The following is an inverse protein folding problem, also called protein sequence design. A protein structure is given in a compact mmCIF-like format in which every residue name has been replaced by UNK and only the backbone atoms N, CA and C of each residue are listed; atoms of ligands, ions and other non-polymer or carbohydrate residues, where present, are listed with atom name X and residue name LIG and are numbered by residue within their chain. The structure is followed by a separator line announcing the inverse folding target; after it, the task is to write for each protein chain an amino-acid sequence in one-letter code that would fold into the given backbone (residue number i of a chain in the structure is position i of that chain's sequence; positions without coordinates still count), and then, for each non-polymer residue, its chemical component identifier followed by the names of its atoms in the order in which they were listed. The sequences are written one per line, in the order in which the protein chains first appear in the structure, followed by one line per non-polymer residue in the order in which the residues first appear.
data_IF_289847776759
#
_entry.id   IF_289847776759
#
_cell.length_a   1.000
_cell.length_b   1.000
_cell.length_c   1.000
_cell.angle_alpha   90.00
_cell.angle_beta   90.00
_cell.angle_gamma   90.00
#
_symmetry.space_group_name_H-M   'P 1'
#
loop_
_entity.id
_entity.type
_entity.pdbx_description
1 polymer ?
#
# COMPACT_ATOMS: atom_id res chain seq x y z
N UNK A 1 -5.10 0.54 -63.58
CA UNK A 1 -4.07 -0.57 -63.08
C UNK A 1 -3.69 -0.71 -61.87
N UNK A 2 -3.56 -1.85 -62.19
CA UNK A 2 -3.84 -2.62 -60.89
C UNK A 2 -2.10 -3.12 -60.57
N UNK A 3 -2.02 -2.58 -59.14
CA UNK A 3 -0.24 -2.80 -59.12
C UNK A 3 -0.49 -4.15 -57.85
N UNK A 4 -0.04 -5.41 -58.00
CA UNK A 4 -0.01 -6.28 -57.28
C UNK A 4 1.00 -5.97 -56.19
N UNK A 5 0.62 -6.70 -54.93
CA UNK A 5 1.55 -6.46 -53.65
C UNK A 5 2.94 -7.41 -54.02
N UNK A 6 3.90 -6.52 -53.74
CA UNK A 6 5.36 -7.31 -54.04
C UNK A 6 5.29 -8.20 -53.11
N UNK A 7 5.14 -9.69 -53.33
CA UNK A 7 5.73 -10.79 -52.62
C UNK A 7 6.91 -10.38 -52.26
N UNK A 8 7.69 -10.43 -50.49
CA UNK A 8 9.22 -10.66 -50.30
C UNK A 8 8.95 -11.72 -49.89
N UNK A 9 10.36 -12.07 -50.71
CA UNK A 9 10.79 -13.27 -50.36
C UNK A 9 11.14 -13.68 -48.73
N UNK A 10 10.53 -14.77 -48.10
CA UNK A 10 10.52 -14.93 -46.69
C UNK A 10 12.16 -15.41 -46.26
N UNK A 11 12.58 -15.64 -47.60
CA UNK A 11 14.23 -15.98 -46.87
C UNK A 11 15.16 -14.96 -46.97
N UNK A 12 14.81 -13.94 -47.68
CA UNK A 12 15.52 -12.46 -47.50
C UNK A 12 15.13 -11.90 -46.16
N UNK A 13 13.58 -12.02 -46.15
CA UNK A 13 13.52 -10.92 -44.67
C UNK A 13 13.76 -12.09 -43.47
N UNK A 14 14.45 -13.39 -43.51
CA UNK A 14 15.01 -14.11 -42.24
C UNK A 14 16.45 -13.74 -42.56
N UNK A 15 16.89 -13.69 -43.39
CA UNK A 15 18.28 -13.31 -43.26
C UNK A 15 18.69 -11.84 -42.83
N UNK A 16 18.00 -10.89 -43.17
CA UNK A 16 17.80 -9.22 -42.69
C UNK A 16 17.70 -9.63 -41.41
N UNK A 17 16.54 -10.00 -40.41
CA UNK A 17 16.18 -10.09 -39.41
C UNK A 17 17.86 -10.36 -38.53
N UNK A 18 17.94 -11.75 -39.17
CA UNK A 18 19.49 -12.55 -38.22
C UNK A 18 20.11 -11.79 -38.58
N UNK A 19 20.69 -10.57 -39.76
CA UNK A 19 21.40 -10.05 -39.66
C UNK A 19 21.88 -8.57 -38.82
N UNK A 20 19.84 -8.07 -38.45
CA UNK A 20 19.84 -6.80 -37.99
C UNK A 20 20.26 -7.21 -36.54
N UNK A 21 19.48 -8.80 -35.74
CA UNK A 21 20.09 -8.94 -34.64
C UNK A 21 21.46 -8.80 -33.98
N UNK A 22 22.24 -9.30 -35.00
CA UNK A 22 23.71 -9.85 -34.81
C UNK A 22 24.18 -8.11 -34.87
N UNK A 23 23.97 -7.49 -35.98
CA UNK A 23 24.84 -5.82 -35.68
C UNK A 23 24.50 -5.47 -34.20
N UNK A 24 23.40 -5.72 -33.89
CA UNK A 24 22.23 -5.21 -32.42
C UNK A 24 23.26 -5.55 -31.25
N UNK A 25 23.68 -6.70 -31.28
CA UNK A 25 24.11 -7.77 -30.35
C UNK A 25 25.76 -7.25 -30.21
N UNK A 26 26.54 -7.22 -31.60
CA UNK A 26 27.44 -6.59 -31.51
C UNK A 26 27.77 -4.73 -30.61
N UNK A 27 27.21 -4.14 -31.18
CA UNK A 27 26.96 -2.97 -30.78
C UNK A 27 26.74 -2.83 -29.26
N UNK A 28 25.64 -3.52 -28.62
CA UNK A 28 25.83 -3.70 -27.32
C UNK A 28 26.79 -4.59 -26.85
N UNK A 29 27.63 -5.47 -26.99
CA UNK A 29 29.18 -5.69 -26.64
C UNK A 29 30.12 -4.74 -26.87
N UNK A 30 30.00 -4.11 -27.40
CA UNK A 30 31.15 -3.15 -27.59
C UNK A 30 30.91 -1.74 -26.88
N UNK A 31 29.60 -1.39 -26.71
CA UNK A 31 29.08 -0.19 -25.52
C UNK A 31 29.10 -0.64 -23.71
N UNK A 32 29.21 -1.90 -23.81
CA UNK A 32 29.20 -2.81 -22.61
C UNK A 32 30.78 -3.00 -22.18
N UNK A 33 32.00 -3.07 -23.08
CA UNK A 33 33.41 -3.23 -23.19
C UNK A 33 33.62 -2.13 -23.00
N UNK A 34 33.14 -1.15 -23.33
CA UNK A 34 33.63 0.71 -23.38
C UNK A 34 33.33 1.00 -22.01
N UNK A 35 32.24 0.86 -21.62
CA UNK A 35 31.33 1.39 -20.23
C UNK A 35 32.46 0.81 -19.29
N UNK A 36 32.65 -1.16 -19.32
CA UNK A 36 33.35 -1.59 -18.61
C UNK A 36 34.82 -0.93 -18.58
N UNK A 37 35.74 -0.16 -19.89
CA UNK A 37 36.85 0.14 -19.80
C UNK A 37 36.91 1.22 -19.48
N UNK A 38 35.82 2.22 -19.30
CA UNK A 38 35.58 3.42 -18.53
C UNK A 38 35.77 3.73 -16.91
N UNK A 39 34.63 2.47 -16.47
CA UNK A 39 34.79 2.16 -15.20
C UNK A 39 36.20 1.70 -14.50
N UNK A 40 36.98 0.80 -15.20
CA UNK A 40 38.17 0.35 -15.17
C UNK A 40 39.02 2.01 -15.15
N UNK A 41 39.20 2.44 -15.70
CA UNK A 41 40.09 3.52 -16.02
C UNK A 41 39.65 4.69 -14.67
N UNK A 42 38.58 4.72 -14.50
CA UNK A 42 38.12 5.91 -13.48
C UNK A 42 38.69 4.98 -12.02
N UNK A 43 38.41 3.67 -11.49
CA UNK A 43 38.61 3.08 -10.32
C UNK A 43 40.15 3.30 -10.69
N UNK A 44 41.29 2.55 -11.47
CA UNK A 44 42.61 2.82 -11.21
C UNK A 44 42.91 4.30 -11.13
N UNK A 45 42.49 5.81 -11.98
CA UNK A 45 42.68 6.74 -11.18
C UNK A 45 42.01 7.46 -9.63
N UNK A 46 41.12 6.41 -10.18
CA UNK A 46 40.63 6.89 -8.14
C UNK A 46 41.63 6.46 -6.96
N UNK A 47 42.11 5.21 -7.23
CA UNK A 47 43.16 4.52 -6.62
C UNK A 47 44.37 5.38 -6.58
N UNK A 48 44.78 5.44 -7.50
CA UNK A 48 46.26 7.11 -7.79
C UNK A 48 45.62 7.82 -7.09
N UNK A 49 44.68 8.78 -6.49
CA UNK A 49 44.50 9.76 -6.01
C UNK A 49 44.81 9.21 -4.69
N UNK A 50 44.24 8.09 -3.97
CA UNK A 50 44.03 7.71 -2.81
C UNK A 50 45.03 7.62 -2.05
N UNK A 51 46.00 6.36 -2.95
CA UNK A 51 47.76 6.21 -2.29
C UNK A 51 48.52 7.90 -2.52
N UNK A 52 48.17 8.73 -3.51
CA UNK A 52 48.60 9.90 -3.42
C UNK A 52 48.63 10.91 -1.89
N UNK A 53 47.29 10.90 -1.58
CA UNK A 53 46.61 11.52 -0.69
C UNK A 53 47.09 10.84 0.99
N UNK A 54 47.57 9.45 0.78
CA UNK A 54 48.24 8.87 1.93
C UNK A 54 49.60 8.83 1.88
N UNK A 55 50.37 9.15 0.96
CA UNK A 55 51.93 9.65 0.86
C UNK A 55 51.68 11.43 1.31
N UNK A 56 51.22 11.86 0.46
CA UNK A 56 51.14 13.42 1.22
C UNK A 56 50.87 13.83 2.51
N UNK A 57 49.98 12.95 3.30
CA UNK A 57 49.53 12.83 4.95
C UNK A 57 51.00 12.06 5.45
N UNK A 58 51.30 11.16 5.31
CA UNK A 58 52.21 10.98 5.76
C UNK A 58 53.69 11.45 5.92
N UNK A 59 54.06 12.05 5.02
CA UNK A 59 54.90 13.16 4.41
C UNK A 59 54.93 14.16 5.65
N UNK A 60 53.50 14.74 5.01
CA UNK A 60 53.66 15.89 6.02
C UNK A 60 52.91 16.05 7.71
N UNK A 61 52.15 14.83 8.20
CA UNK A 61 52.09 14.33 9.14
C UNK A 61 53.10 14.74 10.45
N UNK A 62 54.52 14.02 10.26
CA UNK A 62 55.36 14.49 10.75
C UNK A 62 55.87 16.08 11.27
N UNK A 63 55.43 16.80 10.16
CA UNK A 63 56.16 18.04 9.83
C UNK A 63 54.93 18.96 10.67
N UNK A 64 55.86 19.63 12.12
CA UNK A 64 55.27 20.50 12.56
C UNK A 64 55.15 21.80 11.68
N UNK A 65 53.77 22.28 11.79
CA UNK A 65 53.51 23.72 10.97
C UNK A 65 52.84 23.66 9.48
N UNK A 66 51.99 22.25 9.11
CA UNK A 66 51.35 22.36 8.51
C UNK A 66 50.27 21.61 8.93
N UNK A 67 48.82 21.87 7.84
CA UNK A 67 47.47 21.75 8.31
C UNK A 67 46.73 21.22 6.88
N UNK A 68 46.37 19.71 7.12
CA UNK A 68 45.57 19.61 6.02
C UNK A 68 44.28 20.27 6.04
N UNK A 69 43.61 20.92 4.94
CA UNK A 69 42.73 21.30 4.78
C UNK A 69 41.88 20.96 3.29
N UNK A 70 40.88 21.32 2.62
CA UNK A 70 39.77 20.45 1.96
C UNK A 70 39.08 21.70 1.13
N UNK A 71 39.56 22.20 -0.09
CA UNK A 71 39.47 23.12 -1.15
C UNK A 71 37.90 23.00 -1.22
N UNK A 72 37.60 23.95 -2.09
CA UNK A 72 36.22 24.15 -2.74
C UNK A 72 35.92 23.03 -3.56
N UNK A 73 37.03 22.24 -4.26
CA UNK A 73 36.96 21.03 -5.49
C UNK A 73 36.98 19.61 -4.58
N UNK A 74 37.21 19.74 -3.46
CA UNK A 74 37.03 18.42 -2.81
C UNK A 74 38.31 17.92 -2.46
N UNK A 75 39.22 18.75 -3.34
CA UNK A 75 40.83 18.11 -2.62
C UNK A 75 41.64 18.51 -1.81
N UNK A 76 42.42 17.53 -1.03
CA UNK A 76 43.40 17.93 0.02
C UNK A 76 44.39 18.65 -0.13
N UNK A 77 44.66 19.69 0.55
CA UNK A 77 45.71 20.45 0.39
C UNK A 77 46.54 20.65 1.88
N UNK A 78 47.77 20.68 1.58
CA UNK A 78 48.44 21.42 3.57
C UNK A 78 49.14 22.58 2.88
N UNK A 79 48.17 23.33 3.79
CA UNK A 79 48.89 24.62 3.92
C UNK A 79 49.66 24.89 5.59
N UNK A 80 50.80 25.79 5.22
CA UNK A 80 51.24 26.46 6.32
C UNK A 80 50.46 27.23 7.27
N UNK A 81 50.68 27.25 8.75
CA UNK A 81 50.02 27.73 9.42
C UNK A 81 49.86 29.06 9.48
N UNK A 82 51.37 29.55 8.83
CA UNK A 82 51.30 31.30 8.19
C UNK A 82 50.25 31.80 7.19
N UNK A 83 50.51 30.90 6.31
CA UNK A 83 49.26 31.24 5.18
C UNK A 83 47.97 30.91 4.97
N UNK A 84 47.53 29.94 6.33
CA UNK A 84 46.15 30.03 6.73
C UNK A 84 45.69 30.80 7.97
N UNK A 85 46.91 31.58 8.52
CA UNK A 85 46.51 33.05 9.09
C UNK A 85 46.37 34.29 8.45
N UNK A 86 46.91 34.55 7.49
CA UNK A 86 46.99 35.62 6.31
C UNK A 86 45.77 35.33 5.54
N UNK A 87 45.61 34.63 4.84
CA UNK A 87 44.07 34.03 4.20
C UNK A 87 43.53 33.66 4.83
N UNK A 88 42.74 33.73 5.91
CA UNK A 88 41.87 32.97 6.65
C UNK A 88 40.62 33.66 6.09
N UNK A 89 40.45 34.00 5.58
CA UNK A 89 39.22 34.09 5.26
C UNK A 89 38.07 33.37 4.27
N UNK A 90 39.35 32.91 3.45
CA UNK A 90 39.31 32.11 1.83
C UNK A 90 38.92 30.78 2.84
N UNK A 91 39.17 29.88 3.63
CA UNK A 91 39.52 28.71 4.40
C UNK A 91 37.84 29.01 5.80
N UNK A 92 37.14 28.84 5.22
CA UNK A 92 35.76 29.09 6.57
C UNK A 92 36.19 27.43 7.32
N UNK A 93 36.72 28.04 8.68
CA UNK A 93 37.11 26.84 10.04
C UNK A 93 36.01 26.00 9.99
N UNK A 94 34.65 26.15 9.71
CA UNK A 94 33.35 25.67 9.84
C UNK A 94 32.91 24.97 8.45
N UNK A 95 33.69 24.46 7.88
CA UNK A 95 33.46 22.95 6.65
C UNK A 95 32.72 22.09 7.46
N UNK A 96 31.71 21.98 7.96
CA UNK A 96 31.33 20.94 8.92
C UNK A 96 31.45 19.35 7.92
N UNK A 97 32.15 18.91 8.45
CA UNK A 97 32.90 17.27 8.09
C UNK A 97 31.24 16.87 7.43
N UNK A 98 31.35 17.02 6.11
CA UNK A 98 30.44 16.39 4.91
C UNK A 98 29.72 15.01 5.40
N UNK A 99 30.33 14.10 6.15
CA UNK A 99 30.39 12.95 6.88
C UNK A 99 29.24 12.96 8.17
N UNK A 100 29.34 13.71 8.58
CA UNK A 100 28.31 14.24 9.79
C UNK A 100 26.91 14.56 9.10
N UNK A 101 27.17 15.88 8.17
CA UNK A 101 25.85 16.09 7.52
C UNK A 101 24.70 14.82 6.96
N UNK A 102 25.56 13.98 5.88
CA UNK A 102 25.20 12.93 5.61
C UNK A 102 24.62 11.72 6.51
N UNK A 103 25.77 11.62 7.87
CA UNK A 103 24.85 10.84 8.86
C UNK A 103 23.33 11.61 9.02
N UNK A 104 23.53 12.90 9.53
CA UNK A 104 22.41 13.19 10.06
C UNK A 104 20.98 13.31 9.38
N UNK A 105 21.24 13.54 7.67
CA UNK A 105 20.48 13.31 6.56
C UNK A 105 19.90 11.64 6.58
N UNK A 106 20.70 10.50 6.64
CA UNK A 106 20.61 9.21 6.37
C UNK A 106 19.71 9.05 7.98
N UNK A 107 20.17 9.20 8.54
CA UNK A 107 19.30 9.29 10.05
C UNK A 107 17.62 9.84 10.20
N UNK A 108 17.82 10.59 9.24
CA UNK A 108 16.66 11.73 9.09
C UNK A 108 15.28 10.47 8.46
N UNK A 109 15.99 10.18 7.01
CA UNK A 109 15.74 9.49 6.01
C UNK A 109 14.86 8.20 7.00
N UNK A 110 15.70 7.49 7.91
CA UNK A 110 15.57 5.96 8.69
C UNK A 110 14.12 6.20 9.44
N UNK A 111 14.16 7.47 10.46
CA UNK A 111 12.94 7.80 10.80
C UNK A 111 11.94 8.27 9.90
N UNK A 112 12.26 8.99 9.07
CA UNK A 112 10.64 8.87 8.27
C UNK A 112 10.60 7.54 7.48
N UNK A 113 11.54 6.48 7.52
CA UNK A 113 11.21 5.22 6.52
C UNK A 113 10.17 5.06 7.63
N UNK A 114 11.02 4.43 8.76
CA UNK A 114 10.40 3.93 10.11
C UNK A 114 8.71 4.81 10.47
N UNK A 115 8.43 6.26 10.05
CA UNK A 115 7.17 6.38 10.57
C UNK A 115 6.32 6.15 9.65
N UNK A 116 6.62 6.43 8.33
CA UNK A 116 6.05 5.59 6.97
C UNK A 116 5.26 4.22 6.50
N UNK A 117 6.38 3.33 7.56
CA UNK A 117 6.12 1.98 7.51
C UNK A 117 4.69 1.85 8.96
N UNK A 118 5.23 2.73 10.21
CA UNK A 118 4.37 2.49 11.22
C UNK A 118 2.84 2.87 10.63
N UNK A 119 2.68 4.24 9.92
CA UNK A 119 1.66 4.62 9.13
C UNK A 119 0.88 3.82 8.54
N UNK A 120 1.43 3.12 7.21
CA UNK A 120 1.42 1.84 6.37
C UNK A 120 0.89 0.81 7.28
N UNK A 121 1.56 0.04 8.60
CA UNK A 121 0.85 -1.12 9.55
C UNK A 121 -0.10 -0.69 9.98
N UNK A 122 -0.27 0.54 10.35
CA UNK A 122 -1.43 1.02 10.94
C UNK A 122 -2.46 0.96 10.02
N UNK A 123 -2.70 1.68 9.02
CA UNK A 123 -3.68 1.95 7.86
C UNK A 123 -3.91 0.12 7.20
N UNK A 124 -2.89 -0.50 7.08
CA UNK A 124 -3.18 -1.94 6.94
C UNK A 124 -4.11 -2.67 7.82
N UNK A 125 -3.84 -2.41 9.55
CA UNK A 125 -4.43 -2.89 10.46
C UNK A 125 -6.25 -2.48 10.42
N UNK A 126 -6.01 -0.71 10.28
CA UNK A 126 -7.45 -0.49 10.09
C UNK A 126 -8.00 -0.82 8.84
N UNK A 127 -7.68 -0.93 7.52
CA UNK A 127 -8.28 -1.11 6.30
C UNK A 127 -8.45 -3.15 6.73
N UNK A 128 -7.67 -3.81 7.14
CA UNK A 128 -8.50 -5.75 7.84
C UNK A 128 -9.08 -5.29 8.78
N UNK A 129 -10.05 -4.89 8.68
CA UNK A 129 -11.09 -5.10 10.34
C UNK A 129 -11.05 -6.87 9.94
N UNK A 130 -10.79 -7.62 11.08
CA UNK A 130 -10.83 -9.16 10.65
C UNK A 130 -12.15 -9.64 10.63
N UNK A 131 -12.21 -11.00 10.48
CA UNK A 131 -13.46 -11.40 10.05
C UNK A 131 -14.00 -12.18 11.12
N UNK A 132 -15.23 -12.14 11.50
CA UNK A 132 -15.71 -13.42 12.03
C UNK A 132 -17.17 -14.40 11.52
N UNK A 133 -17.87 -14.36 12.40
CA UNK A 133 -19.21 -15.55 12.42
C UNK A 133 -20.40 -15.43 12.80
N UNK A 134 -21.44 -15.44 12.12
CA UNK A 134 -22.29 -15.31 13.34
C UNK A 134 -23.75 -16.58 12.45
N UNK A 135 -24.00 -16.92 13.75
CA UNK A 135 -25.23 -18.01 13.73
C UNK A 135 -26.74 -17.61 14.09
N UNK A 136 -27.39 -17.23 13.42
CA UNK A 136 -28.89 -16.79 13.37
C UNK A 136 -29.88 -18.24 12.72
N UNK A 137 -30.73 -18.04 14.82
CA UNK A 137 -31.61 -19.13 14.80
C UNK A 137 -32.60 -18.39 14.25
N UNK A 138 -33.35 -19.83 14.34
CA UNK A 138 -35.23 -19.10 13.90
C UNK A 138 -35.94 -19.64 14.38
N UNK A 139 -37.19 -19.55 15.18
CA UNK A 139 -38.63 -20.84 15.11
C UNK A 139 -39.21 -21.15 13.78
N UNK A 140 -38.99 -20.30 12.76
CA UNK A 140 -39.40 -20.35 11.25
C UNK A 140 -38.88 -20.49 10.03
N UNK A 141 -38.48 -22.02 9.67
CA UNK A 141 -37.65 -22.12 8.52
C UNK A 141 -37.84 -21.21 7.25
N UNK A 142 -36.65 -20.77 6.49
CA UNK A 142 -37.01 -19.89 5.38
C UNK A 142 -36.85 -18.65 5.44
N UNK A 143 -37.02 -18.12 6.76
CA UNK A 143 -36.62 -16.82 7.07
C UNK A 143 -35.68 -15.90 6.41
N UNK A 144 -36.11 -15.02 5.68
CA UNK A 144 -34.26 -14.58 5.18
C UNK A 144 -33.78 -13.78 5.65
N UNK A 145 -32.47 -13.74 6.15
CA UNK A 145 -32.00 -13.51 6.91
C UNK A 145 -31.16 -11.55 6.22
N UNK A 146 -31.34 -10.74 6.52
CA UNK A 146 -30.61 -9.37 6.45
C UNK A 146 -30.07 -8.85 7.55
N UNK A 147 -28.70 -8.79 6.60
CA UNK A 147 -27.70 -8.04 7.51
C UNK A 147 -27.22 -6.42 7.38
N UNK A 148 -27.31 -5.36 8.05
CA UNK A 148 -27.05 -4.07 7.51
C UNK A 148 -27.56 -3.43 6.62
N UNK A 149 -29.81 -3.49 6.37
CA UNK A 149 -30.29 -3.49 5.39
C UNK A 149 -29.80 -4.29 4.28
N UNK A 150 -28.62 -4.94 3.90
CA UNK A 150 -29.07 -6.24 2.62
C UNK A 150 -28.85 -7.52 3.65
N UNK A 151 -30.11 -7.72 2.24
CA UNK A 151 -30.53 -9.75 1.82
C UNK A 151 -29.04 -10.45 1.85
N UNK A 152 -28.94 -10.90 2.39
CA UNK A 152 -27.70 -11.84 2.36
C UNK A 152 -27.85 -13.34 1.40
N UNK A 153 -29.47 -13.44 1.00
CA UNK A 153 -29.49 -14.42 0.69
C UNK A 153 -29.49 -16.06 1.05
N UNK A 154 -29.21 -16.08 2.30
CA UNK A 154 -29.29 -17.19 3.14
C UNK A 154 -30.87 -17.14 4.14
N UNK A 155 -31.03 -18.12 4.32
CA UNK A 155 -32.06 -18.60 5.25
C UNK A 155 -31.71 -18.51 6.72
N UNK A 156 -32.81 -18.54 7.82
CA UNK A 156 -32.70 -18.53 9.08
C UNK A 156 -31.92 -20.63 9.18
N UNK A 157 -31.35 -20.75 10.30
CA UNK A 157 -30.79 -21.40 10.66
C UNK A 157 -29.39 -21.67 10.14
N UNK A 158 -28.94 -20.60 9.63
CA UNK A 158 -27.49 -20.73 8.59
C UNK A 158 -26.21 -20.14 9.49
N UNK A 159 -25.21 -20.46 9.31
CA UNK A 159 -23.75 -20.14 9.95
C UNK A 159 -23.28 -18.96 8.65
N UNK A 160 -23.66 -17.86 8.99
CA UNK A 160 -23.02 -16.74 8.28
C UNK A 160 -21.27 -16.89 8.49
N UNK A 161 -20.57 -17.13 7.77
CA UNK A 161 -19.19 -17.11 7.90
C UNK A 161 -18.06 -15.80 6.95
N UNK A 162 -17.06 -15.32 7.74
CA UNK A 162 -16.27 -13.96 6.95
C UNK A 162 -17.24 -12.90 7.12
N UNK A 163 -17.83 -12.75 7.97
CA UNK A 163 -18.93 -11.27 8.17
C UNK A 163 -17.58 -10.56 9.12
N UNK A 164 -17.34 -8.75 8.02
CA UNK A 164 -16.76 -8.47 9.11
C UNK A 164 -16.38 -8.20 10.46
N UNK A 165 -15.67 -7.81 11.21
CA UNK A 165 -15.72 -7.15 12.77
C UNK A 165 -16.27 -5.90 12.34
N UNK A 166 -16.75 -5.71 13.42
CA UNK A 166 -17.70 -4.02 13.74
C UNK A 166 -19.46 -4.56 14.27
N UNK A 167 -19.92 -3.29 14.41
CA UNK A 167 -21.56 -3.24 14.67
C UNK A 167 -21.80 -3.47 13.41
N UNK A 168 -22.89 -4.44 13.61
CA UNK A 168 -24.00 -4.88 12.55
C UNK A 168 -25.35 -4.99 13.01
N UNK A 169 -26.27 -4.87 12.48
CA UNK A 169 -27.81 -4.45 12.27
C UNK A 169 -28.31 -5.78 12.02
N UNK A 170 -28.55 -7.05 12.43
CA UNK A 170 -29.51 -8.11 12.43
C UNK A 170 -31.20 -8.05 11.92
N UNK A 171 -31.32 -8.51 11.45
CA UNK A 171 -33.12 -8.93 11.40
C UNK A 171 -33.43 -10.24 10.51
N UNK A 172 -34.59 -10.58 10.55
CA UNK A 172 -35.16 -11.47 9.46
C UNK A 172 -36.48 -11.41 9.04
N UNK A 173 -36.92 -11.66 8.06
CA UNK A 173 -38.10 -11.47 6.65
C UNK A 173 -38.67 -12.47 6.68
N UNK A 174 -39.84 -13.10 6.86
CA UNK A 174 -41.16 -13.95 5.70
C UNK A 174 -42.32 -13.14 6.19
N UNK A 175 -42.82 -13.60 5.04
CA UNK A 175 -44.32 -12.81 4.39
C UNK A 175 -45.30 -13.66 5.28
N UNK A 176 -46.33 -13.05 5.95
CA UNK A 176 -47.10 -13.19 6.63
C UNK A 176 -46.61 -13.48 7.94
N UNK A 177 -45.55 -12.86 8.50
CA UNK A 177 -45.34 -13.43 9.57
C UNK A 177 -44.71 -11.93 10.13
N UNK A 178 -44.42 -12.02 11.69
CA UNK A 178 -43.65 -10.39 12.24
C UNK A 178 -42.93 -11.04 13.24
N UNK A 179 -41.93 -10.36 13.59
CA UNK A 179 -41.13 -10.37 14.58
C UNK A 179 -41.34 -10.10 16.34
N UNK A 180 -41.60 -11.24 17.10
CA UNK A 180 -41.95 -10.77 18.05
C UNK A 180 -40.58 -10.52 18.93
N UNK A 181 -40.87 -9.21 19.61
CA UNK A 181 -39.97 -8.08 20.11
C UNK A 181 -39.15 -6.88 19.18
N UNK A 182 -37.99 -7.51 19.71
CA UNK A 182 -36.58 -6.04 19.02
C UNK A 182 -36.68 -6.91 17.37
N UNK A 183 -36.83 -5.62 16.44
CA UNK A 183 -37.26 -5.84 15.35
C UNK A 183 -35.82 -5.78 14.49
N UNK A 184 -34.90 -5.85 15.30
CA UNK A 184 -33.53 -5.59 14.86
C UNK A 184 -32.27 -5.12 16.16
N UNK A 185 -31.64 -6.66 15.81
CA UNK A 185 -30.83 -6.74 17.09
C UNK A 185 -29.19 -6.20 16.29
N UNK A 186 -28.68 -5.30 17.17
CA UNK A 186 -27.66 -4.75 17.15
C UNK A 186 -26.67 -5.57 17.96
N UNK A 187 -25.62 -5.82 16.94
CA UNK A 187 -24.30 -6.90 17.47
C UNK A 187 -23.36 -6.06 17.54
N UNK A 188 -22.24 -6.55 17.94
CA UNK A 188 -20.96 -5.97 18.10
C UNK A 188 -20.16 -6.88 18.04
N UNK A 189 -19.35 -7.50 16.46
CA UNK A 189 -18.54 -8.35 16.60
C UNK A 189 -17.08 -8.34 16.29
N UNK A 190 -16.44 -9.23 17.14
CA UNK A 190 -15.23 -8.96 17.03
C UNK A 190 -14.66 -9.75 16.10
N UNK A 191 -12.79 -9.45 15.49
CA UNK A 191 -12.41 -10.44 14.95
C UNK A 191 -12.21 -12.33 15.44
N UNK A 192 -12.71 -12.81 14.27
CA UNK A 192 -12.34 -14.65 15.14
C UNK A 192 -13.15 -14.79 16.08
N UNK A 193 -14.27 -14.50 16.10
CA UNK A 193 -15.61 -14.38 17.22
C UNK A 193 -16.93 -15.18 16.23
N UNK A 194 -17.65 -15.93 17.27
CA UNK A 194 -18.67 -16.13 16.69
C UNK A 194 -19.62 -15.78 17.25
N UNK A 195 -20.82 -15.17 17.30
CA UNK A 195 -21.97 -14.95 17.77
C UNK A 195 -23.26 -15.74 17.54
N UNK A 196 -24.01 -15.69 18.01
CA UNK A 196 -25.93 -16.39 18.21
C UNK A 196 -26.65 -15.69 18.17
N UNK A 197 -27.62 -15.19 17.10
CA UNK A 197 -28.42 -14.50 17.30
C UNK A 197 -30.23 -14.93 17.30
N UNK A 198 -30.75 -15.37 18.00
CA UNK A 198 -32.22 -15.57 17.80
C UNK A 198 -33.13 -15.15 17.83
N UNK A 199 -33.81 -15.37 16.75
CA UNK A 199 -35.09 -14.79 16.30
C UNK A 199 -36.50 -15.52 16.95
N UNK A 200 -37.62 -15.12 17.30
CA UNK A 200 -38.81 -15.29 17.32
C UNK A 200 -39.78 -14.66 16.42
N UNK A 201 -40.35 -15.66 15.35
CA UNK A 201 -41.47 -15.23 14.51
C UNK A 201 -42.85 -15.24 14.61
N UNK A 202 -43.94 -14.69 14.76
CA UNK A 202 -45.61 -15.41 15.06
C UNK A 202 -46.09 -14.55 14.08
N UNK A 203 -47.26 -15.29 13.73
CA UNK A 203 -48.35 -15.19 12.22
C UNK A 203 -48.37 -13.69 12.48
N UNK A 204 -48.48 -12.97 11.47
CA UNK A 204 -48.86 -11.49 11.25
C UNK A 204 -50.93 -11.65 10.53
N UNK A 205 -51.77 -11.90 11.74
CA UNK A 205 -52.61 -11.82 11.78
C UNK A 205 -53.36 -10.70 11.57
N UNK A 206 -53.46 -10.30 10.00
CA UNK A 206 -54.34 -9.38 10.09
C UNK A 206 -55.78 -9.63 10.17
N UNK A 207 -56.04 -8.68 11.51
CA UNK A 207 -57.49 -8.69 11.71
C UNK A 207 -58.45 -8.42 10.66
N UNK A 208 -58.67 -9.00 10.31
CA UNK A 208 -60.64 -8.57 9.27
C UNK A 208 -61.21 -8.57 9.75
N UNK A 209 -61.06 -7.59 11.00
CA UNK A 209 -62.20 -7.33 11.68
C UNK A 209 -62.76 -4.98 11.45
N UNK A 210 -63.56 -5.15 10.41
CA UNK A 210 -64.11 -4.08 10.37
C UNK A 210 -64.96 -4.43 9.24
N UNK A 211 -65.53 -4.84 8.39
CA UNK A 211 -66.25 -5.00 7.75
C UNK A 211 -67.92 -5.69 7.84
N UNK A 212 -67.64 -6.25 9.06
CA UNK A 212 -69.26 -6.94 9.56
C UNK A 212 -70.08 -5.88 10.17
N UNK A 213 -69.23 -5.06 11.68
CA UNK A 213 -70.41 -4.49 12.12
C UNK A 213 -71.40 -3.19 11.55
N UNK A 214 -70.71 -2.54 10.41
CA UNK A 214 -71.48 -1.47 10.27
C UNK A 214 -73.04 -1.91 9.25
N UNK A 215 -73.41 -3.21 9.02
CA UNK A 215 -74.05 -3.76 8.57
C UNK A 215 -75.22 -4.11 9.36
N UNK A 216 -74.59 -4.72 10.40
CA UNK A 216 -76.26 -5.01 11.79
C UNK A 216 -76.81 -3.50 12.16
N UNK A 217 -76.30 -2.20 12.26
CA UNK A 217 -76.62 -1.38 12.69
C UNK A 217 -77.34 -0.13 12.08
N UNK A 218 -77.91 -0.79 10.56
CA UNK A 218 -78.84 -0.62 9.67
C UNK A 218 -80.26 -1.17 9.99
N UNK A 219 -80.45 -2.39 10.70
CA UNK A 219 -81.71 -2.93 10.34
C UNK A 219 -82.38 -2.74 12.10
N UNK A 220 -82.04 -1.72 13.06
CA UNK A 220 -82.68 -1.93 14.04
C UNK A 220 -83.62 -0.42 14.20
N UNK A 221 -83.27 0.51 13.44
CA UNK A 221 -83.64 1.64 13.07
C UNK A 221 -85.17 1.78 12.24
N UNK A 222 -85.44 1.18 12.04
CA UNK A 222 -87.07 0.96 10.86
C UNK A 222 -87.78 0.37 11.35
N UNK A 223 -88.37 0.29 12.29
CA UNK A 223 -89.34 -0.40 13.40
C UNK A 223 -90.34 0.51 14.79
N UNK A 224 -90.45 1.59 14.65
CA UNK A 224 -91.01 2.01 15.68
C UNK A 224 -91.80 3.21 14.71
#
# INVERSE_FOLDING_TARGET
MNEQPKQFDDEELRKAIRAEIEQRDREKQKAKLKKESQKAAGAIADRKRDIYREELRRYYENRPGYKEIINEDGETEWITKEEVSENGQLYDADIEDPSNAMKMQKAWVLVAIILFLGIAIGLYAVLHEGKGSIRVECNIPEATIIIDAVNTGYYADFVLEEVAAGKHLITVEKAGFKIEGDIIQRIDLKAGESMLVSFTLVPDVVQEQDETEAAVQAKEGAGQ
#
